data_IF_435804889372
#
_entry.id   IF_435804889372
#
_cell.length_a   1.000
_cell.length_b   1.000
_cell.length_c   1.000
_cell.angle_alpha   90.00
_cell.angle_beta   90.00
_cell.angle_gamma   90.00
#
_symmetry.space_group_name_H-M   'P 1'
#
loop_
_entity.id
_entity.type
_entity.pdbx_description
1 polymer ?
#
# COMPACT_ATOMS: atom_id res chain seq x y z
N UNK A 1 -9.16 0.83 -38.21
CA UNK A 1 -7.88 0.42 -36.22
C UNK A 1 -9.44 0.52 -35.57
N UNK A 2 -10.00 -0.71 -35.17
CA UNK A 2 -11.10 -0.56 -34.04
C UNK A 2 -10.56 0.21 -32.78
N UNK A 3 -11.45 0.84 -31.96
CA UNK A 3 -10.89 1.06 -30.55
C UNK A 3 -10.50 -0.23 -29.67
N UNK A 4 -9.61 -1.10 -28.81
CA UNK A 4 -9.76 -1.90 -27.91
C UNK A 4 -10.47 -1.22 -26.99
N UNK A 5 -11.55 -1.84 -26.52
CA UNK A 5 -11.92 -1.32 -25.21
C UNK A 5 -11.10 -1.67 -23.81
N UNK A 6 -11.02 -0.90 -23.04
CA UNK A 6 -9.86 -1.27 -21.81
C UNK A 6 -10.23 -2.53 -21.27
N UNK A 7 -9.46 -3.10 -20.81
CA UNK A 7 -9.35 -4.54 -20.11
C UNK A 7 -10.53 -4.12 -18.72
N UNK A 8 -11.84 -4.67 -17.59
CA UNK A 8 -12.01 -4.26 -16.70
C UNK A 8 -11.15 -5.24 -15.84
N UNK A 9 -10.74 -4.48 -15.00
CA UNK A 9 -10.27 -5.59 -13.93
C UNK A 9 -10.63 -5.90 -12.67
N UNK A 10 -10.78 -7.12 -12.82
CA UNK A 10 -11.59 -8.12 -12.08
C UNK A 10 -10.91 -7.34 -10.70
N UNK A 11 -12.45 -7.23 -10.04
CA UNK A 11 -12.22 -7.01 -8.25
C UNK A 11 -11.24 -8.29 -7.22
N UNK A 12 -10.40 -7.91 -6.53
CA UNK A 12 -10.26 -8.65 -5.75
C UNK A 12 -10.72 -9.50 -4.85
N UNK A 13 -10.84 -10.73 -4.36
CA UNK A 13 -11.43 -11.57 -4.00
C UNK A 13 -11.85 -11.17 -2.46
N UNK A 14 -13.18 -11.45 -1.48
CA UNK A 14 -13.67 -10.80 -0.73
C UNK A 14 -12.51 -11.94 0.26
N UNK A 15 -12.62 -11.75 1.68
CA UNK A 15 -12.24 -12.19 2.47
C UNK A 15 -13.04 -13.82 2.73
N UNK A 16 -14.44 -13.81 2.41
CA UNK A 16 -15.64 -14.81 2.83
C UNK A 16 -15.55 -15.31 1.28
N UNK A 17 -15.25 -14.42 0.24
CA UNK A 17 -15.11 -15.48 -0.97
C UNK A 17 -13.84 -16.30 -0.82
N UNK A 18 -12.50 -15.95 -0.39
CA UNK A 18 -11.25 -16.79 -0.61
C UNK A 18 -11.42 -17.87 1.00
N UNK A 19 -12.03 -17.69 2.17
CA UNK A 19 -12.34 -18.84 3.11
C UNK A 19 -13.44 -19.71 2.12
N UNK A 20 -14.37 -19.56 1.41
CA UNK A 20 -15.28 -20.38 0.80
C UNK A 20 -14.39 -20.95 -0.23
N UNK A 21 -13.85 -20.34 -1.01
CA UNK A 21 -12.53 -21.33 -2.01
C UNK A 21 -11.70 -22.50 -1.34
N UNK A 22 -11.34 -21.72 -0.01
CA UNK A 22 -10.11 -22.68 0.77
C UNK A 22 -11.06 -24.13 1.53
N UNK A 23 -12.37 -23.79 2.04
CA UNK A 23 -13.38 -25.10 2.64
C UNK A 23 -14.06 -26.03 1.42
N UNK A 24 -14.10 -25.33 0.37
CA UNK A 24 -14.64 -26.13 -1.34
C UNK A 24 -13.51 -26.82 -1.31
N UNK A 25 -12.13 -26.76 -1.78
CA UNK A 25 -11.25 -27.06 -1.86
C UNK A 25 -10.97 -28.61 -0.84
N UNK A 26 -10.93 -28.05 0.27
CA UNK A 26 -10.49 -29.19 1.55
C UNK A 26 -11.42 -29.98 1.13
N UNK A 27 -12.68 -29.82 0.69
CA UNK A 27 -13.58 -31.05 0.22
C UNK A 27 -13.48 -31.70 -0.99
N UNK A 28 -12.71 -31.37 -1.32
CA UNK A 28 -12.06 -32.40 -2.52
C UNK A 28 -12.64 -31.53 -4.02
N UNK A 29 -13.30 -30.32 -3.82
CA UNK A 29 -13.44 -29.68 -5.17
C UNK A 29 -12.11 -29.33 -5.96
N UNK A 30 -12.67 -29.11 -7.56
CA UNK A 30 -11.74 -28.54 -8.31
C UNK A 30 -12.23 -27.33 -8.89
N UNK A 31 -10.91 -26.89 -8.64
CA UNK A 31 -10.81 -24.93 -8.95
C UNK A 31 -11.73 -24.51 -10.09
N UNK A 32 -12.16 -25.77 -11.28
CA UNK A 32 -13.45 -25.10 -12.18
C UNK A 32 -14.61 -25.47 -11.40
N UNK A 33 -14.77 -26.30 -10.82
CA UNK A 33 -16.26 -26.44 -10.19
C UNK A 33 -16.63 -25.17 -9.02
N UNK A 34 -15.58 -24.55 -8.14
CA UNK A 34 -15.64 -23.47 -7.57
C UNK A 34 -16.03 -22.33 -7.86
N UNK A 35 -14.82 -22.54 -9.26
CA UNK A 35 -14.98 -21.37 -9.96
C UNK A 35 -16.50 -20.90 -10.71
N UNK A 36 -16.98 -22.02 -10.72
CA UNK A 36 -18.08 -21.79 -11.70
C UNK A 36 -19.53 -21.84 -10.44
N UNK A 37 -19.32 -22.20 -9.43
CA UNK A 37 -19.64 -22.01 -8.19
C UNK A 37 -19.95 -20.57 -7.65
N UNK A 38 -18.87 -19.84 -7.18
CA UNK A 38 -18.63 -18.64 -7.26
C UNK A 38 -18.82 -17.43 -7.95
N UNK A 39 -18.75 -18.25 -9.19
CA UNK A 39 -18.84 -17.09 -10.45
C UNK A 39 -17.98 -16.30 -9.93
N UNK A 40 -16.77 -16.92 -10.38
CA UNK A 40 -15.22 -16.23 -10.12
C UNK A 40 -13.88 -16.61 -10.88
N UNK A 41 -13.03 -16.02 -11.26
CA UNK A 41 -11.94 -16.74 -12.22
C UNK A 41 -11.64 -17.88 -11.68
N UNK A 42 -11.20 -18.61 -12.43
CA UNK A 42 -10.55 -20.45 -12.36
C UNK A 42 -9.07 -19.72 -11.70
N UNK A 43 -8.06 -19.00 -12.19
CA UNK A 43 -7.44 -18.05 -11.84
C UNK A 43 -7.12 -17.39 -10.45
N UNK A 44 -7.98 -16.74 -10.02
CA UNK A 44 -8.54 -16.41 -8.67
C UNK A 44 -8.98 -17.18 -7.82
N UNK A 45 -9.57 -18.54 -8.03
CA UNK A 45 -9.23 -19.96 -6.57
C UNK A 45 -8.04 -20.24 -6.88
N UNK A 46 -7.09 -20.81 -7.71
CA UNK A 46 -5.81 -20.69 -8.01
C UNK A 46 -5.06 -20.37 -6.78
N UNK A 47 -4.88 -18.86 -6.85
CA UNK A 47 -4.24 -17.76 -5.91
C UNK A 47 -4.75 -17.49 -4.62
N UNK A 48 -6.62 -18.24 -4.67
CA UNK A 48 -6.83 -18.00 -3.11
C UNK A 48 -6.18 -19.44 -2.45
N UNK A 49 -6.34 -20.87 -3.30
CA UNK A 49 -6.18 -21.92 -2.40
C UNK A 49 -4.52 -21.85 -2.17
N UNK A 50 -3.69 -21.50 -3.26
CA UNK A 50 -2.04 -21.13 -3.31
C UNK A 50 -1.41 -20.56 -2.08
N UNK A 51 -1.98 -19.11 -1.73
CA UNK A 51 -1.87 -18.61 -0.86
C UNK A 51 -2.32 -18.92 0.42
N UNK A 52 -3.18 -19.76 0.47
CA UNK A 52 -3.59 -20.40 1.61
C UNK A 52 -4.06 -19.85 2.90
N UNK A 53 -4.69 -18.45 2.72
CA UNK A 53 -4.89 -17.43 3.80
C UNK A 53 -6.43 -16.82 3.35
N UNK A 54 -7.40 -16.56 4.18
CA UNK A 54 -8.84 -16.02 3.97
C UNK A 54 -8.65 -15.15 3.81
N UNK A 55 -7.77 -14.41 4.64
CA UNK A 55 -7.35 -12.83 4.60
C UNK A 55 -6.65 -12.11 3.46
N UNK A 56 -7.34 -11.58 2.35
CA UNK A 56 -5.87 -10.57 1.79
C UNK A 56 -5.26 -10.32 2.70
N UNK A 57 -3.92 -9.70 1.70
CA UNK A 57 -2.72 -9.06 2.30
C UNK A 57 -2.78 -7.61 2.04
N UNK A 58 -2.92 -6.83 3.20
CA UNK A 58 -2.84 -5.14 3.49
C UNK A 58 -1.97 -5.05 2.20
N UNK A 59 -2.22 -3.87 2.22
CA UNK A 59 -1.55 -3.26 0.65
C UNK A 59 -0.54 -2.22 1.37
N UNK A 60 0.91 -1.93 0.96
CA UNK A 60 2.09 -1.08 2.01
C UNK A 60 1.41 -0.18 1.87
N UNK A 61 0.38 0.08 0.55
CA UNK A 61 0.68 1.94 0.62
C UNK A 61 1.24 2.53 0.06
N UNK A 62 1.43 4.15 -0.16
CA UNK A 62 2.63 4.79 -1.02
C UNK A 62 3.56 4.80 0.38
N UNK A 63 4.92 4.68 -0.30
CA UNK A 63 6.11 4.69 0.90
C UNK A 63 5.83 6.55 1.27
N UNK A 64 6.79 6.47 2.54
CA UNK A 64 6.90 8.04 2.78
C UNK A 64 7.91 8.39 2.06
N UNK A 65 7.88 10.08 1.95
CA UNK A 65 8.82 11.04 1.20
C UNK A 65 9.95 10.99 1.71
N UNK A 66 10.66 11.38 2.85
CA UNK A 66 11.68 10.78 3.75
C UNK A 66 12.09 9.71 3.58
N UNK A 67 13.36 9.30 3.62
CA UNK A 67 13.68 8.41 4.22
C UNK A 67 14.02 8.53 5.96
N UNK A 68 14.48 7.34 6.57
CA UNK A 68 14.06 7.41 8.50
C UNK A 68 15.47 8.04 8.73
N UNK A 69 16.61 8.31 7.51
CA UNK A 69 17.69 8.66 8.14
C UNK A 69 17.69 10.21 7.87
N UNK A 70 16.74 10.81 7.17
CA UNK A 70 16.06 12.38 6.74
C UNK A 70 15.17 12.50 7.71
N UNK A 71 14.32 11.75 8.21
CA UNK A 71 13.67 12.28 9.55
C UNK A 71 14.66 12.67 10.75
N UNK A 72 15.33 11.35 11.27
CA UNK A 72 16.23 12.01 12.19
C UNK A 72 17.01 12.88 11.62
N UNK A 73 17.77 12.86 10.82
CA UNK A 73 18.49 14.49 10.42
C UNK A 73 17.83 15.49 10.66
N UNK A 74 16.32 15.71 9.85
CA UNK A 74 15.59 16.50 10.33
C UNK A 74 15.10 16.75 11.89
N UNK A 75 15.00 15.86 12.93
CA UNK A 75 14.89 15.95 14.07
C UNK A 75 16.01 16.30 15.09
N UNK A 76 17.44 16.15 14.63
CA UNK A 76 18.66 16.42 15.29
C UNK A 76 18.86 17.86 14.81
N UNK A 77 18.47 18.52 13.83
CA UNK A 77 18.50 19.96 13.11
C UNK A 77 17.60 20.93 14.13
N UNK A 78 16.19 19.92 14.23
CA UNK A 78 15.23 21.16 15.44
C UNK A 78 15.35 20.88 16.41
N UNK A 79 16.09 20.06 17.10
CA UNK A 79 16.43 19.69 17.99
C UNK A 79 17.74 20.55 19.00
N UNK A 80 18.25 20.64 18.04
CA UNK A 80 19.47 21.66 18.30
C UNK A 80 19.37 23.03 18.82
N UNK A 81 18.20 23.85 18.30
CA UNK A 81 18.14 24.88 18.53
C UNK A 81 16.96 25.29 18.80
N UNK A 82 16.58 26.56 19.95
CA UNK A 82 15.26 26.99 20.34
C UNK A 82 14.78 27.82 18.93
N UNK A 83 16.01 28.44 18.30
CA UNK A 83 15.61 29.10 17.00
C UNK A 83 14.94 28.10 15.52
N UNK A 84 15.79 27.07 15.69
CA UNK A 84 15.52 25.55 14.41
C UNK A 84 14.14 25.21 14.93
N UNK A 85 13.84 24.93 15.68
CA UNK A 85 12.24 24.96 16.71
C UNK A 85 11.16 25.42 16.20
N UNK A 86 11.56 26.72 15.83
CA UNK A 86 10.54 28.03 15.62
C UNK A 86 10.13 28.10 14.27
N UNK A 87 11.42 27.54 13.40
CA UNK A 87 11.18 27.67 11.93
C UNK A 87 10.30 26.80 11.37
N UNK A 88 9.36 27.16 10.74
CA UNK A 88 8.19 26.62 9.52
C UNK A 88 8.63 26.06 8.94
N UNK A 89 7.54 24.68 8.58
CA UNK A 89 7.85 23.76 7.82
C UNK A 89 8.44 24.35 6.27
N UNK A 90 7.73 25.19 5.67
CA UNK A 90 8.16 26.01 4.55
C UNK A 90 10.02 26.13 4.50
N UNK A 91 9.92 26.88 5.73
CA UNK A 91 11.95 27.49 5.84
C UNK A 91 12.88 26.66 6.19
N UNK A 92 11.84 25.20 6.70
CA UNK A 92 12.73 24.25 7.02
C UNK A 92 13.45 23.12 5.31
N UNK A 93 12.37 22.89 4.96
CA UNK A 93 12.02 22.78 3.73
C UNK A 93 12.89 23.99 2.57
N UNK A 94 12.91 24.61 2.45
CA UNK A 94 13.60 25.97 1.53
C UNK A 94 15.11 26.73 2.06
N UNK A 95 15.25 26.39 3.07
CA UNK A 95 16.67 26.47 3.69
C UNK A 95 17.31 25.47 3.87
N UNK A 96 17.47 24.62 5.20
CA UNK A 96 18.57 23.40 5.86
C UNK A 96 18.16 22.66 4.78
N UNK A 97 17.18 22.31 4.65
CA UNK A 97 17.04 20.79 3.87
C UNK A 97 16.08 21.31 1.94
N UNK A 98 17.06 22.17 1.76
CA UNK A 98 16.40 22.68 0.54
C UNK A 98 17.04 21.41 -0.91
N UNK A 99 18.20 20.53 -0.65
CA UNK A 99 18.97 19.79 -0.97
C UNK A 99 18.13 17.92 -1.39
N UNK A 100 16.37 18.03 -0.37
CA UNK A 100 16.03 16.94 -0.51
C UNK A 100 15.46 17.01 -1.49
N UNK A 101 14.95 18.48 -2.30
CA UNK A 101 13.84 18.84 -2.69
C UNK A 101 12.26 18.27 -2.46
N UNK A 102 11.97 18.24 -1.29
CA UNK A 102 10.57 17.83 -0.80
C UNK A 102 10.04 19.44 -0.26
N UNK A 103 8.55 18.85 -0.82
CA UNK A 103 7.85 19.92 0.16
C UNK A 103 7.28 20.38 1.67
N UNK A 104 7.19 21.31 1.65
CA UNK A 104 6.35 22.12 3.20
C UNK A 104 5.76 20.38 3.48
N UNK A 105 5.14 19.91 2.97
CA UNK A 105 3.97 18.56 3.46
C UNK A 105 4.68 17.65 3.39
N UNK A 106 5.94 17.17 2.99
CA UNK A 106 7.05 16.10 3.32
C UNK A 106 7.37 16.05 4.84
N UNK A 107 7.60 17.32 5.00
CA UNK A 107 7.97 18.16 6.52
C UNK A 107 7.35 17.97 7.75
N UNK A 108 6.14 18.32 7.46
CA UNK A 108 4.84 18.21 8.40
C UNK A 108 4.79 16.92 8.41
N UNK A 109 4.36 15.99 7.50
CA UNK A 109 4.07 14.65 7.91
C UNK A 109 5.27 13.92 8.13
N UNK A 110 6.34 14.37 8.15
CA UNK A 110 7.23 13.55 9.06
C UNK A 110 7.34 14.10 10.59
N UNK A 111 7.15 15.26 10.55
CA UNK A 111 7.36 15.75 11.98
C UNK A 111 5.72 15.07 13.16
N UNK A 112 4.92 14.78 12.01
CA UNK A 112 3.61 13.53 13.11
C UNK A 112 3.75 12.31 12.84
N UNK A 113 4.38 11.79 12.54
CA UNK A 113 4.54 10.34 12.45
C UNK A 113 4.98 9.99 14.26
#
# INVERSE_FOLDING_TARGET
MEPQTPRRHRPNLTRDQRLQCLTLRSIGWTYEAIARHLNISQHQVQWACHTDHPTPRKRRGRPPVLSEAQVDQLEAFIRASRTNRLMSCLELAAGPFRHWNVSEYAIRNALQR
#
